data_IF_692072674900
#
_entry.id   IF_692072674900
#
_cell.length_a   1.000
_cell.length_b   1.000
_cell.length_c   1.000
_cell.angle_alpha   90.00
_cell.angle_beta   90.00
_cell.angle_gamma   90.00
#
_symmetry.space_group_name_H-M   'P 1'
#
loop_
_entity.id
_entity.type
_entity.pdbx_description
1 polymer ?
#
# COMPACT_ATOMS: atom_id res chain seq x y z
N UNK A 1 -14.66 -7.44 -10.11
CA UNK A 1 -13.43 -7.10 -11.49
C UNK A 1 -13.28 -6.04 -11.23
N UNK A 2 -11.87 -5.25 -11.26
CA UNK A 2 -11.59 -4.19 -12.21
C UNK A 2 -10.46 -3.95 -12.62
N UNK A 3 -9.94 -3.10 -13.18
CA UNK A 3 -8.94 -2.63 -13.52
C UNK A 3 -8.54 -1.85 -12.94
N UNK A 4 -7.02 -2.12 -12.24
CA UNK A 4 -6.68 -1.18 -11.23
C UNK A 4 -4.82 -0.84 -11.57
N UNK A 5 -4.17 0.21 -10.60
CA UNK A 5 -2.82 0.56 -11.00
C UNK A 5 -2.56 -0.04 -9.44
N UNK A 6 -1.64 -1.30 -9.89
CA UNK A 6 -1.23 -1.34 -8.38
C UNK A 6 0.08 -1.14 -7.71
N UNK A 7 0.46 0.07 -8.34
CA UNK A 7 2.01 0.94 -7.84
C UNK A 7 1.65 2.15 -7.32
N UNK A 8 0.64 2.06 -6.70
CA UNK A 8 -0.55 3.47 -6.13
C UNK A 8 0.36 4.13 -4.93
N UNK A 9 1.06 4.97 -5.58
CA UNK A 9 1.90 5.89 -4.55
C UNK A 9 2.46 7.27 -4.78
N UNK A 10 3.01 8.30 -3.94
CA UNK A 10 2.98 9.46 -3.44
C UNK A 10 3.61 10.01 -4.85
N UNK A 11 4.45 8.73 -5.70
CA UNK A 11 5.98 9.55 -6.87
C UNK A 11 4.65 9.34 -8.55
N UNK A 12 3.95 8.36 -8.22
CA UNK A 12 3.21 8.25 -9.18
C UNK A 12 1.70 9.05 -9.30
N UNK A 13 1.90 9.75 -8.30
CA UNK A 13 0.80 11.36 -8.51
C UNK A 13 1.03 12.21 -8.53
N UNK A 14 0.09 13.27 -8.80
CA UNK A 14 0.66 14.89 -9.07
C UNK A 14 -0.11 15.21 -8.30
N UNK A 15 -0.22 16.11 -7.04
CA UNK A 15 -0.91 16.45 -6.29
C UNK A 15 -1.26 17.92 -6.62
N UNK A 16 -2.77 18.59 -6.67
CA UNK A 16 -2.60 20.38 -6.92
C UNK A 16 -3.64 20.83 -6.18
N UNK A 17 -3.71 21.68 -4.96
CA UNK A 17 -5.18 21.99 -4.34
C UNK A 17 -5.77 20.83 -3.65
N UNK A 18 -5.31 20.05 -3.34
CA UNK A 18 -5.45 18.64 -2.57
C UNK A 18 -5.82 17.47 -3.33
N UNK A 19 -6.28 18.16 -4.97
CA UNK A 19 -6.63 16.69 -5.74
C UNK A 19 -5.36 16.58 -6.39
N UNK A 20 -5.89 15.25 -6.71
CA UNK A 20 -5.06 14.44 -7.93
C UNK A 20 -5.42 14.96 -9.42
N UNK A 21 -4.40 15.72 -9.91
CA UNK A 21 -4.66 16.14 -10.95
C UNK A 21 -3.63 15.25 -12.40
N UNK A 22 -3.20 14.35 -12.07
CA UNK A 22 -2.32 13.22 -12.77
C UNK A 22 -1.95 12.09 -11.86
N UNK A 23 -1.30 10.95 -12.90
CA UNK A 23 -1.59 9.59 -12.42
C UNK A 23 -0.93 9.44 -13.68
N UNK A 24 0.51 8.90 -13.31
CA UNK A 24 1.98 8.23 -14.03
C UNK A 24 2.01 6.60 -14.14
N UNK A 25 2.54 6.00 -14.46
CA UNK A 25 3.42 4.73 -14.55
C UNK A 25 2.56 3.07 -14.88
N UNK A 26 1.24 4.06 -15.73
CA UNK A 26 0.39 2.79 -16.33
C UNK A 26 0.61 1.43 -16.43
N UNK A 27 2.23 1.22 -16.44
CA UNK A 27 2.45 -0.08 -16.61
C UNK A 27 2.61 -1.33 -15.64
N UNK A 28 2.46 -0.51 -14.30
CA UNK A 28 1.40 -1.64 -13.50
C UNK A 28 0.16 -1.55 -13.00
N UNK A 29 -0.49 -2.22 -14.06
CA UNK A 29 -2.11 -2.65 -14.29
C UNK A 29 -1.82 -4.03 -13.77
N UNK A 30 -3.01 -4.27 -13.10
CA UNK A 30 -3.78 -5.63 -12.67
C UNK A 30 -5.71 -5.58 -12.93
N UNK A 31 -6.06 -6.82 -13.05
CA UNK A 31 -7.11 -6.91 -13.33
C UNK A 31 -7.38 -8.19 -11.75
N UNK A 32 -8.40 -7.25 -11.17
CA UNK A 32 -8.26 -7.87 -9.57
C UNK A 32 -9.53 -7.61 -9.12
N UNK A 33 -10.27 -8.83 -8.29
CA UNK A 33 -11.35 -7.86 -7.31
C UNK A 33 -11.05 -6.68 -6.70
N UNK A 34 -12.15 -5.45 -6.90
CA UNK A 34 -12.27 -4.36 -6.15
C UNK A 34 -11.17 -4.56 -4.86
N UNK A 35 -11.99 -4.97 -3.87
CA UNK A 35 -11.62 -4.91 -2.70
C UNK A 35 -10.42 -5.51 -2.38
N UNK A 36 -9.68 -6.28 -3.25
CA UNK A 36 -8.01 -6.88 -3.22
C UNK A 36 -7.45 -6.32 -3.48
N UNK A 37 -7.82 -5.12 -4.46
CA UNK A 37 -6.93 -4.16 -5.24
C UNK A 37 -6.84 -2.81 -4.22
N UNK A 38 -8.01 -2.71 -3.44
CA UNK A 38 -7.77 -1.63 -2.49
C UNK A 38 -6.63 -1.50 -1.28
N UNK A 39 -7.25 -3.07 -0.75
CA UNK A 39 -6.36 -3.41 0.21
C UNK A 39 -4.86 -3.70 -0.27
N UNK A 40 -4.74 -3.99 -1.33
CA UNK A 40 -3.39 -3.84 -1.93
C UNK A 40 -2.79 -2.98 -1.97
N UNK A 41 -3.07 -1.43 -2.78
CA UNK A 41 -2.34 -0.50 -3.01
C UNK A 41 -2.47 0.47 -1.39
N UNK A 42 -3.48 0.66 -0.52
CA UNK A 42 -3.42 0.76 0.85
C UNK A 42 -1.84 0.64 1.25
N UNK A 43 -1.21 -0.48 1.25
CA UNK A 43 0.23 -0.57 1.69
C UNK A 43 1.31 0.77 1.39
N UNK A 44 0.87 1.45 0.61
CA UNK A 44 2.71 1.95 0.30
C UNK A 44 1.22 3.46 -0.25
N UNK A 45 0.84 4.20 -0.13
CA UNK A 45 0.14 5.11 -1.00
C UNK A 45 0.47 6.44 -1.07
N UNK A 46 1.39 6.23 0.43
CA UNK A 46 2.11 8.06 1.23
C UNK A 46 4.11 7.27 0.41
N UNK A 47 4.13 6.18 0.13
CA UNK A 47 5.42 6.18 -0.31
C UNK A 47 6.31 6.79 -1.40
N UNK A 48 7.76 6.98 -1.41
CA UNK A 48 8.05 7.61 -2.19
C UNK A 48 9.92 6.54 -1.99
N UNK A 49 10.13 6.78 -3.41
CA UNK A 49 11.49 5.73 -3.11
C UNK A 49 12.46 6.92 -3.36
N UNK A 50 12.21 8.30 -3.61
CA UNK A 50 13.19 9.07 -3.58
C UNK A 50 14.23 8.87 -2.77
N UNK A 51 16.13 8.81 -2.73
CA UNK A 51 16.99 7.72 -1.76
C UNK A 51 17.07 9.67 -1.10
N UNK A 52 16.88 10.48 -1.32
CA UNK A 52 17.05 11.83 -0.59
C UNK A 52 16.04 12.20 0.38
N UNK A 53 15.09 11.21 0.45
CA UNK A 53 14.06 11.42 1.79
C UNK A 53 13.77 10.32 2.62
N UNK A 54 13.57 10.04 3.66
CA UNK A 54 13.20 8.69 4.41
C UNK A 54 12.37 7.98 3.61
N UNK A 55 12.77 6.69 3.66
CA UNK A 55 11.45 5.76 3.39
C UNK A 55 10.58 5.45 3.89
N UNK A 56 9.21 6.46 3.89
CA UNK A 56 8.12 6.18 4.41
C UNK A 56 7.20 5.86 4.12
N UNK A 57 6.48 4.14 4.68
CA UNK A 57 4.96 3.37 4.20
C UNK A 57 3.90 3.98 4.97
N UNK A 58 2.72 4.05 4.60
CA UNK A 58 1.68 4.46 5.82
C UNK A 58 1.44 3.49 6.67
N UNK A 59 1.50 3.32 8.13
CA UNK A 59 1.26 3.39 8.89
C UNK A 59 -0.35 1.86 8.75
N UNK A 60 -0.17 1.29 9.91
CA UNK A 60 -1.56 0.44 9.43
C UNK A 60 -2.57 1.10 9.89
N UNK A 61 -2.88 2.07 10.83
CA UNK A 61 -3.64 3.24 10.67
C UNK A 61 -4.47 4.06 9.54
N UNK A 62 -3.39 4.50 9.12
CA UNK A 62 -3.61 5.28 7.64
C UNK A 62 -3.65 4.22 6.23
N UNK A 63 -3.09 3.06 6.34
CA UNK A 63 -3.42 2.33 5.73
C UNK A 63 -5.25 1.76 5.83
N UNK A 64 -5.93 1.86 7.36
CA UNK A 64 -6.85 1.50 7.48
C UNK A 64 -8.17 2.85 7.09
N UNK A 65 -7.74 4.00 7.15
CA UNK A 65 -8.16 5.08 6.93
C UNK A 65 -8.05 5.19 5.38
N UNK A 66 -7.52 4.89 4.46
CA UNK A 66 -7.25 4.97 3.37
C UNK A 66 -8.82 4.10 2.93
N UNK A 67 -8.82 2.87 3.15
CA UNK A 67 -9.89 2.04 2.83
C UNK A 67 -10.73 2.61 3.15
N UNK A 68 -11.63 3.49 4.44
CA UNK A 68 -12.71 4.00 5.08
C UNK A 68 -12.76 5.11 3.80
N UNK A 69 -12.20 5.79 3.67
CA UNK A 69 -11.88 7.04 2.57
C UNK A 69 -12.22 6.60 1.14
N UNK A 70 -12.06 5.18 0.56
CA UNK A 70 -12.32 4.36 -0.58
C UNK A 70 -13.74 3.89 -0.54
N UNK A 71 -14.57 3.70 0.83
CA UNK A 71 -15.24 3.24 0.78
C UNK A 71 -16.60 4.58 0.90
N UNK A 72 -16.12 5.40 1.23
CA UNK A 72 -16.40 6.82 1.37
C UNK A 72 -16.76 7.29 0.19
N UNK A 73 -16.03 7.39 -1.04
CA UNK A 73 -15.80 7.77 -2.15
C UNK A 73 -16.21 6.85 -2.89
N UNK A 74 -16.70 5.58 -2.87
CA UNK A 74 -17.27 4.53 -3.84
C UNK A 74 -18.47 4.77 -3.54
N UNK A 75 -18.97 5.30 -2.52
CA UNK A 75 -20.75 5.63 -2.16
C UNK A 75 -21.26 4.25 -1.45
N UNK A 76 -20.49 3.20 -1.00
CA UNK A 76 -21.11 1.76 -0.24
C UNK A 76 -19.58 1.18 0.51
N UNK A 77 -19.96 0.77 1.95
CA UNK A 77 -19.20 0.11 2.79
C UNK A 77 -19.06 -0.68 2.24
N UNK A 78 -17.84 -2.12 2.54
CA UNK A 78 -17.45 -3.17 1.87
C UNK A 78 -18.27 -4.32 2.69
N UNK A 79 -18.96 -5.06 2.28
CA UNK A 79 -19.44 -6.26 3.17
C UNK A 79 -18.44 -7.14 3.78
N UNK A 80 -18.71 -7.94 4.37
CA UNK A 80 -17.82 -9.26 5.33
C UNK A 80 -16.77 -9.76 4.12
N UNK A 81 -17.10 -10.30 2.96
CA UNK A 81 -16.34 -11.30 1.97
C UNK A 81 -15.40 -9.75 1.50
N UNK A 82 -15.87 -8.29 1.27
CA UNK A 82 -15.05 -7.59 0.97
C UNK A 82 -14.00 -6.94 1.75
N UNK A 83 -14.26 -7.13 3.12
CA UNK A 83 -13.39 -6.90 4.19
C UNK A 83 -12.10 -7.75 4.12
N UNK A 84 -12.32 -9.08 3.85
CA UNK A 84 -11.57 -10.26 4.08
C UNK A 84 -10.96 -10.03 2.83
N UNK A 85 -11.17 -9.76 1.56
CA UNK A 85 -10.39 -9.64 0.73
C UNK A 85 -9.44 -8.67 0.63
N UNK A 86 -9.88 -7.38 0.91
CA UNK A 86 -9.03 -6.34 1.07
C UNK A 86 -8.06 -6.08 1.76
N UNK A 87 -8.39 -7.14 3.09
CA UNK A 87 -7.58 -7.59 4.51
C UNK A 87 -6.23 -8.65 3.80
N UNK A 88 -6.93 -9.71 3.40
CA UNK A 88 -5.83 -10.21 2.64
C UNK A 88 -4.68 -10.02 1.11
N UNK A 89 -5.55 -8.99 0.41
CA UNK A 89 -4.59 -8.18 -0.42
C UNK A 89 -3.97 -7.35 0.72
N UNK A 90 -3.85 -6.53 1.43
CA UNK A 90 -3.24 -5.31 2.25
C UNK A 90 -2.07 -6.32 2.79
N UNK A 91 -2.42 -7.54 3.52
CA UNK A 91 -1.13 -8.56 4.09
C UNK A 91 0.04 -9.23 2.82
N UNK A 92 -0.71 -9.48 1.83
CA UNK A 92 -0.03 -9.94 0.72
C UNK A 92 1.02 -8.88 0.28
N UNK A 93 0.51 -7.44 -0.03
CA UNK A 93 1.52 -6.86 -0.26
C UNK A 93 2.31 -5.99 0.82
N UNK A 94 2.22 -6.00 1.94
CA UNK A 94 2.83 -5.88 2.92
C UNK A 94 4.01 -7.18 2.62
N UNK A 95 3.71 -8.37 2.88
CA UNK A 95 4.38 -9.99 2.56
C UNK A 95 5.49 -9.30 1.41
N UNK A 96 5.18 -8.71 0.27
CA UNK A 96 5.82 -8.77 -1.09
C UNK A 96 6.77 -7.66 -0.82
N UNK A 97 6.21 -6.15 0.22
CA UNK A 97 7.06 -5.10 0.26
C UNK A 97 8.39 -5.48 1.42
N UNK A 98 8.13 -6.27 3.00
CA UNK A 98 9.05 -7.26 3.48
C UNK A 98 10.05 -8.01 2.55
N UNK A 99 9.50 -8.85 1.83
CA UNK A 99 10.48 -9.29 1.14
C UNK A 99 11.06 -8.66 0.22
N UNK A 100 11.15 -7.91 -0.39
CA UNK A 100 11.64 -6.66 -0.91
C UNK A 100 12.70 -5.74 -0.28
N UNK A 101 12.60 -5.46 0.77
CA UNK A 101 13.25 -5.03 1.98
C UNK A 101 14.54 -5.92 1.81
N UNK A 102 14.36 -7.29 2.53
CA UNK A 102 14.89 -8.24 2.55
C UNK A 102 15.74 -8.23 1.87
N UNK A 103 15.79 -8.37 0.82
CA UNK A 103 16.54 -8.11 -0.19
C UNK A 103 17.53 -6.95 -0.85
N UNK A 104 16.98 -6.20 -0.31
CA UNK A 104 17.74 -4.47 -0.42
C UNK A 104 18.31 -4.61 0.27
N UNK A 105 18.52 -5.23 1.84
CA UNK A 105 19.07 -5.06 3.09
C UNK A 105 20.47 -6.01 2.59
N UNK A 106 20.64 -7.47 2.04
CA UNK A 106 21.10 -7.98 2.08
C UNK A 106 22.27 -7.81 0.83
N UNK A 107 21.48 -7.29 -0.09
CA UNK A 107 22.34 -6.66 -1.18
C UNK A 107 22.95 -5.19 -1.23
N UNK A 108 22.81 -4.83 -0.33
CA UNK A 108 23.31 -3.20 0.61
C UNK A 108 22.53 -1.89 -0.95
N UNK A 109 21.60 -2.44 -1.38
CA UNK A 109 21.17 -1.38 -2.82
C UNK A 109 21.14 -0.13 -1.95
N UNK A 110 20.29 0.17 -0.71
CA UNK A 110 20.07 1.13 -0.38
C UNK A 110 20.90 1.04 1.57
N UNK A 111 22.37 1.59 1.11
CA UNK A 111 23.25 1.18 2.27
C UNK A 111 22.84 2.18 3.40
N UNK A 112 22.11 3.25 3.63
CA UNK A 112 21.71 4.07 4.44
C UNK A 112 20.37 3.17 5.63
N UNK A 113 19.41 2.24 4.56
CA UNK A 113 17.98 2.01 4.75
C UNK A 113 18.64 0.71 6.13
N UNK A 114 17.84 0.60 7.16
CA UNK A 114 18.05 -0.71 7.90
C UNK A 114 16.88 -1.34 7.54
N UNK A 115 17.14 -2.78 7.99
CA UNK A 115 16.44 -3.59 7.85
C UNK A 115 15.63 -4.21 8.83
N UNK A 116 15.32 -3.10 9.55
CA UNK A 116 14.16 -3.70 10.61
C UNK A 116 13.23 -2.28 10.84
N UNK A 117 13.11 -1.29 9.90
CA UNK A 117 11.64 -0.39 9.84
C UNK A 117 11.39 -0.51 8.44
N UNK A 118 9.75 -0.15 8.32
CA UNK A 118 8.94 -0.56 7.19
C UNK A 118 8.82 -1.24 7.63
N UNK A 119 8.63 -2.08 5.89
CA UNK A 119 7.18 -2.97 5.71
C UNK A 119 7.58 -4.61 6.79
N UNK A 120 9.41 -4.52 7.22
CA UNK A 120 9.24 -5.82 8.06
C UNK A 120 8.74 -5.37 9.45
N UNK A 121 8.46 -3.98 9.93
CA UNK A 121 7.96 -4.16 11.00
C UNK A 121 6.81 -3.88 11.09
N UNK A 122 6.06 -3.62 9.89
CA UNK A 122 4.19 -3.55 9.38
C UNK A 122 3.98 -5.11 9.49
N UNK A 123 4.70 -5.38 8.85
CA UNK A 123 4.09 -7.05 8.65
C UNK A 123 3.95 -7.93 9.71
N UNK A 124 5.35 -7.71 10.86
CA UNK A 124 4.82 -8.08 12.22
C UNK A 124 3.88 -7.74 13.06
N UNK A 125 3.98 -6.46 12.68
CA UNK A 125 2.39 -5.59 13.50
C UNK A 125 1.18 -6.23 12.99
N UNK A 126 1.09 -6.65 11.72
CA UNK A 126 0.09 -6.96 10.75
C UNK A 126 -0.06 -8.25 11.45
N UNK A 127 0.90 -8.61 11.82
CA UNK A 127 0.83 -10.89 11.60
C UNK A 127 -0.02 -11.01 12.77
N UNK A 128 -0.32 -9.83 14.16
CA UNK A 128 -0.64 -9.84 15.26
C UNK A 128 -2.17 -9.52 15.42
N UNK A 129 -3.03 -8.65 14.07
CA UNK A 129 -3.95 -8.03 14.10
C UNK A 129 -4.95 -7.89 12.87
N UNK A 130 -5.94 -8.31 12.42
CA UNK A 130 -6.85 -7.58 11.10
C UNK A 130 -6.58 -5.87 10.86
N UNK A 131 -6.89 -6.09 10.20
CA UNK A 131 -6.38 -4.61 9.36
C UNK A 131 -8.07 -4.15 9.30
N UNK A 132 -9.17 -4.69 9.07
CA UNK A 132 -10.41 -4.32 8.99
C UNK A 132 -10.87 -5.15 10.10
N UNK A 133 -11.11 -4.61 11.20
CA UNK A 133 -12.19 -5.99 11.90
C UNK A 133 -13.72 -6.13 11.61
#
# INVERSE_FOLDING_TARGET
MVIGHIDWRAENLRVSNGRIVAVYDWESLALLPEPVLVGAVAHAFTASWDADQPFDIPSLEESRAFIVDYQTARGSEFDAEEREAADAGHLYALAYGARCQHSDAVLKVFPQSSGEDGYVTQLRERGARWLIP
#
